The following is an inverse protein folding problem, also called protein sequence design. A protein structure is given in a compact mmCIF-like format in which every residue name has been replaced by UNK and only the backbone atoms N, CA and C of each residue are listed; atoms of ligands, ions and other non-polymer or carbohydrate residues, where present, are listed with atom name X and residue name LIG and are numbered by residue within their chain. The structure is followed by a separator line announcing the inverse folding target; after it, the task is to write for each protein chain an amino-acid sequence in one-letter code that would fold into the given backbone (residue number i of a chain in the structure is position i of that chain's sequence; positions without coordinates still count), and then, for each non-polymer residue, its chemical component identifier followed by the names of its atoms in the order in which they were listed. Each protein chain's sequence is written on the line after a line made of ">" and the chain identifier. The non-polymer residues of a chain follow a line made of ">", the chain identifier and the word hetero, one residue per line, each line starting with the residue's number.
data_IF_477075034717
#
_entry.id   IF_477075034717
#
_cell.length_a   1.000
_cell.length_b   1.000
_cell.length_c   1.000
_cell.angle_alpha   90.00
_cell.angle_beta   90.00
_cell.angle_gamma   90.00
#
_symmetry.space_group_name_H-M   'P 1'
#
loop_
_entity.id
_entity.type
_entity.pdbx_description
1 polymer ?
#
# COMPACT_ATOMS: atom_id res chain seq x y z
N UNK A 1 -25.83 -24.60 -76.61
CA UNK A 1 -26.01 -23.84 -75.89
C UNK A 1 -25.62 -23.68 -74.27
N UNK A 2 -24.68 -22.83 -74.23
CA UNK A 2 -23.86 -23.10 -72.87
C UNK A 2 -24.23 -23.52 -71.70
N UNK A 3 -24.36 -24.62 -70.75
CA UNK A 3 -24.85 -24.52 -69.65
C UNK A 3 -24.25 -23.74 -68.57
N UNK A 4 -24.19 -22.92 -67.91
CA UNK A 4 -23.12 -22.18 -66.82
C UNK A 4 -23.66 -22.48 -65.54
N UNK A 5 -22.57 -23.21 -64.97
CA UNK A 5 -22.26 -23.60 -63.74
C UNK A 5 -22.30 -22.43 -62.74
N UNK A 6 -22.42 -21.86 -61.99
CA UNK A 6 -21.73 -21.21 -60.99
C UNK A 6 -21.88 -22.22 -59.79
N UNK A 7 -20.26 -21.60 -59.01
CA UNK A 7 -19.74 -21.96 -58.17
C UNK A 7 -20.60 -21.29 -56.79
N UNK A 8 -21.27 -21.65 -55.66
CA UNK A 8 -21.67 -21.35 -54.71
C UNK A 8 -20.00 -20.83 -53.70
N UNK A 9 -19.72 -19.18 -53.73
CA UNK A 9 -18.70 -19.15 -52.70
C UNK A 9 -19.05 -19.48 -51.07
N UNK A 10 -18.88 -20.36 -50.37
CA UNK A 10 -19.08 -20.34 -49.16
C UNK A 10 -18.31 -20.05 -48.25
N UNK A 11 -18.37 -18.77 -48.12
CA UNK A 11 -17.81 -17.91 -47.12
C UNK A 11 -18.33 -17.79 -45.86
N UNK A 12 -18.02 -18.84 -45.00
CA UNK A 12 -18.11 -19.11 -43.29
C UNK A 12 -17.07 -17.45 -43.35
N UNK A 13 -18.07 -16.84 -42.24
CA UNK A 13 -16.91 -15.46 -41.94
C UNK A 13 -16.34 -16.26 -40.80
N UNK A 14 -15.08 -15.94 -40.99
CA UNK A 14 -13.89 -15.92 -39.90
C UNK A 14 -14.01 -14.93 -38.66
N UNK A 15 -14.74 -15.66 -37.46
CA UNK A 15 -14.92 -14.61 -36.28
C UNK A 15 -14.07 -13.91 -36.02
N UNK A 16 -13.33 -12.81 -35.89
CA UNK A 16 -11.96 -12.22 -35.62
C UNK A 16 -12.10 -11.56 -34.13
N UNK A 17 -12.12 -12.34 -33.49
CA UNK A 17 -12.55 -12.20 -31.96
C UNK A 17 -11.60 -11.94 -31.38
N UNK A 18 -10.47 -11.68 -31.44
CA UNK A 18 -8.92 -11.80 -31.00
C UNK A 18 -8.14 -10.72 -31.36
N UNK A 19 -8.43 -9.94 -30.94
CA UNK A 19 -7.65 -8.67 -31.29
C UNK A 19 -7.69 -7.30 -30.10
N UNK A 20 -8.71 -8.16 -29.24
CA UNK A 20 -8.55 -6.84 -27.74
C UNK A 20 -7.16 -6.88 -27.68
N UNK A 21 -6.51 -6.10 -27.87
CA UNK A 21 -5.14 -5.61 -26.97
C UNK A 21 -5.11 -6.71 -25.74
N UNK A 22 -3.82 -6.77 -25.47
CA UNK A 22 -3.92 -7.72 -23.65
C UNK A 22 -3.50 -6.48 -23.26
N UNK A 23 -4.93 -6.23 -21.98
CA UNK A 23 -4.06 -5.46 -20.91
C UNK A 23 -2.94 -6.15 -19.91
N UNK A 24 -2.27 -5.36 -20.05
CA UNK A 24 -0.94 -5.45 -19.30
C UNK A 24 -1.25 -4.85 -17.63
N UNK A 25 -0.77 -5.77 -16.99
CA UNK A 25 -0.58 -5.20 -15.58
C UNK A 25 -0.41 -3.85 -15.15
N UNK A 26 -0.90 -3.23 -14.56
CA UNK A 26 -0.24 -1.99 -14.19
C UNK A 26 -0.67 -1.30 -13.27
N UNK A 27 0.59 -0.11 -12.74
CA UNK A 27 -0.02 0.76 -11.61
C UNK A 27 -0.30 1.88 -11.93
N UNK A 28 -1.31 2.35 -11.20
CA UNK A 28 -2.19 4.02 -11.70
C UNK A 28 -2.90 4.56 -10.00
N UNK A 29 -3.14 5.50 -10.35
CA UNK A 29 -3.60 6.32 -9.37
C UNK A 29 -5.25 5.14 -8.97
N UNK A 30 -5.47 5.66 -7.61
CA UNK A 30 -6.82 4.78 -7.43
C UNK A 30 -7.67 5.77 -7.93
N UNK A 31 -9.14 5.47 -8.26
CA UNK A 31 -9.92 5.96 -8.74
C UNK A 31 -10.99 5.73 -7.24
N UNK A 32 -12.72 6.51 -7.55
CA UNK A 32 -13.43 6.54 -6.44
C UNK A 32 -14.17 4.68 -6.93
N UNK A 33 -14.18 4.53 -8.38
CA UNK A 33 -14.85 3.51 -8.29
C UNK A 33 -13.83 2.16 -7.99
N UNK A 34 -12.94 2.39 -8.09
CA UNK A 34 -11.69 1.15 -7.92
C UNK A 34 -12.28 0.18 -5.94
N UNK A 35 -13.00 1.20 -5.32
CA UNK A 35 -13.02 1.06 -4.19
C UNK A 35 -14.55 -0.42 -3.91
N UNK A 36 -15.30 -0.34 -5.17
CA UNK A 36 -16.38 -1.63 -5.45
C UNK A 36 -15.24 -2.64 -5.92
N UNK A 37 -13.83 -2.61 -5.91
CA UNK A 37 -12.96 -4.16 -6.61
C UNK A 37 -11.60 -4.17 -5.61
N UNK A 38 -12.17 -4.00 -4.57
CA UNK A 38 -10.62 -3.80 -3.25
C UNK A 38 -11.11 -5.66 -2.33
N UNK A 39 -12.33 -6.32 -3.35
CA UNK A 39 -12.47 -7.61 -2.17
C UNK A 39 -11.43 -8.70 -2.26
N UNK A 40 -10.67 -8.48 -3.33
CA UNK A 40 -9.59 -9.40 -3.08
C UNK A 40 -8.32 -9.38 -2.63
N UNK A 41 -8.42 -8.37 -2.14
CA UNK A 41 -7.09 -7.48 -1.04
C UNK A 41 -8.06 -7.53 0.23
N UNK A 42 -8.82 -6.87 0.54
CA UNK A 42 -9.45 -6.63 1.41
C UNK A 42 -9.96 -7.58 2.52
N UNK A 43 -10.16 -8.92 1.75
CA UNK A 43 -10.27 -10.45 2.34
C UNK A 43 -9.13 -11.29 3.02
N UNK A 44 -8.38 -10.47 3.15
CA UNK A 44 -6.76 -10.58 3.11
C UNK A 44 -6.80 -10.23 4.94
N UNK A 45 -6.62 -11.38 6.04
CA UNK A 45 -7.00 -11.18 7.24
C UNK A 45 -6.14 -10.13 7.73
N UNK A 46 -4.50 -9.78 7.48
CA UNK A 46 -4.02 -8.98 7.62
C UNK A 46 -4.13 -7.27 7.22
N UNK A 47 -5.31 -7.46 6.52
CA UNK A 47 -5.73 -6.08 6.02
C UNK A 47 -6.67 -5.23 6.20
N UNK A 48 -6.47 -4.38 6.88
CA UNK A 48 -7.45 -3.48 7.96
C UNK A 48 -8.34 -2.74 7.08
N UNK A 49 -9.78 -2.97 7.30
CA UNK A 49 -11.21 -2.22 6.48
C UNK A 49 -11.26 -0.98 6.61
N UNK A 50 -11.51 -0.02 5.57
CA UNK A 50 -12.15 1.48 6.88
C UNK A 50 -13.39 1.60 6.09
N UNK A 51 -14.29 2.54 6.88
CA UNK A 51 -15.63 3.19 6.33
C UNK A 51 -14.96 3.75 4.75
N UNK A 52 -16.18 4.04 3.99
CA UNK A 52 -15.71 4.45 2.89
C UNK A 52 -15.44 5.92 2.93
N UNK A 53 -15.78 6.89 3.93
CA UNK A 53 -15.73 7.84 4.26
C UNK A 53 -14.23 8.35 4.25
N UNK A 54 -13.42 6.87 5.01
CA UNK A 54 -12.37 7.69 4.90
C UNK A 54 -10.93 7.07 3.64
N UNK A 55 -11.78 6.28 3.27
CA UNK A 55 -10.85 6.10 1.86
C UNK A 55 -11.09 7.44 0.87
N UNK A 56 -12.59 7.84 0.81
CA UNK A 56 -12.34 9.13 -0.08
C UNK A 56 -12.00 10.11 0.55
N UNK A 57 -11.42 10.58 1.78
CA UNK A 57 -10.81 11.40 2.73
C UNK A 57 -9.49 11.31 1.94
N UNK A 58 -9.23 10.02 2.07
CA UNK A 58 -7.61 10.17 1.33
C UNK A 58 -7.59 10.50 -0.49
N UNK A 59 -8.66 9.88 -1.24
CA UNK A 59 -8.27 10.12 -2.43
C UNK A 59 -8.50 12.12 -2.93
N UNK A 60 -9.38 12.93 -2.06
CA UNK A 60 -9.39 14.08 -1.95
C UNK A 60 -7.63 14.84 -1.40
N UNK A 61 -7.52 14.50 -0.10
CA UNK A 61 -6.36 15.09 0.03
C UNK A 61 -5.15 14.81 -0.28
N UNK A 62 -4.93 13.19 -0.58
CA UNK A 62 -3.31 12.78 -1.20
C UNK A 62 -3.68 12.18 -2.23
N UNK A 63 -4.67 12.28 -3.40
CA UNK A 63 -4.57 11.42 -4.80
C UNK A 63 -2.86 10.56 -5.34
N UNK A 64 -2.12 11.39 -5.22
CA UNK A 64 -0.95 11.34 -5.54
C UNK A 64 -0.36 9.80 -4.94
N UNK A 65 -0.63 9.70 -3.05
CA UNK A 65 -0.21 9.15 -2.43
C UNK A 65 -1.06 7.92 -2.33
N UNK A 66 -2.17 7.28 -3.15
CA UNK A 66 -3.16 6.41 -3.52
C UNK A 66 -3.21 5.42 -4.72
N UNK A 67 -2.67 4.59 -4.97
CA UNK A 67 -2.52 4.02 -6.16
C UNK A 67 -2.63 2.62 -5.65
N UNK A 68 -3.27 1.76 -7.07
CA UNK A 68 -3.61 0.90 -7.07
C UNK A 68 -2.37 -0.03 -8.61
N UNK A 69 -2.27 -1.74 -8.50
CA UNK A 69 -2.38 -2.50 -9.60
C UNK A 69 -3.51 -2.90 -9.82
N UNK A 70 -3.78 -2.56 -11.28
CA UNK A 70 -4.91 -3.21 -11.93
C UNK A 70 -4.85 -4.75 -12.44
N UNK A 71 -5.23 -5.49 -12.51
CA UNK A 71 -4.85 -6.74 -13.02
C UNK A 71 -6.08 -6.33 -14.51
N UNK A 72 -5.37 -7.86 -15.12
CA UNK A 72 -5.78 -7.57 -16.62
C UNK A 72 -6.92 -7.82 -17.08
N UNK A 73 -7.57 -8.52 -15.89
CA UNK A 73 -9.26 -9.10 -16.17
C UNK A 73 -9.72 -9.01 -14.69
N UNK A 74 -9.15 -9.57 -13.37
CA UNK A 74 -9.83 -9.75 -12.19
C UNK A 74 -9.87 -8.56 -11.13
N UNK A 75 -9.95 -7.56 -11.20
CA UNK A 75 -9.86 -6.10 -10.61
C UNK A 75 -8.57 -5.81 -9.93
N UNK A 76 -8.52 -5.42 -8.67
CA UNK A 76 -7.40 -4.28 -8.14
C UNK A 76 -6.78 -5.61 -7.03
N UNK A 77 -5.58 -6.33 -7.87
CA UNK A 77 -4.73 -7.21 -7.06
C UNK A 77 -4.10 -6.78 -6.44
N UNK A 78 -3.79 -5.10 -5.94
CA UNK A 78 -3.15 -4.98 -4.89
C UNK A 78 -2.84 -2.99 -4.95
N UNK A 79 -3.11 -2.81 -3.53
CA UNK A 79 -3.21 -1.30 -3.44
C UNK A 79 -2.11 -0.59 -2.21
N UNK A 80 -1.96 0.68 -2.38
CA UNK A 80 -1.14 1.19 -1.23
C UNK A 80 -2.09 2.52 -1.09
N UNK A 81 -2.19 3.22 0.11
CA UNK A 81 -3.06 4.28 0.28
C UNK A 81 -2.45 5.17 1.40
N UNK A 82 -1.34 5.76 1.41
CA UNK A 82 -0.82 7.01 2.39
C UNK A 82 -1.39 8.49 1.97
N UNK A 83 -0.33 9.10 3.63
CA UNK A 83 -1.02 10.60 3.61
C UNK A 83 0.43 11.17 3.70
N UNK A 84 0.17 12.38 3.98
CA UNK A 84 1.33 13.63 4.31
C UNK A 84 0.89 13.85 5.38
N UNK A 85 1.45 14.50 6.59
CA UNK A 85 1.43 14.67 7.86
C UNK A 85 2.43 15.53 8.93
N UNK A 86 2.21 15.77 9.90
CA UNK A 86 2.81 15.87 11.05
C UNK A 86 1.75 16.10 12.47
N UNK A 87 2.33 15.54 13.14
CA UNK A 87 1.61 16.01 14.97
C UNK A 87 1.64 17.70 14.87
N UNK A 88 0.61 18.09 15.76
CA UNK A 88 0.30 18.81 16.09
C UNK A 88 0.94 20.02 16.50
N UNK A 89 0.99 21.25 16.54
CA UNK A 89 2.10 22.09 16.26
C UNK A 89 2.63 21.96 18.14
N UNK A 90 1.36 21.59 18.78
CA UNK A 90 1.52 21.78 20.71
C UNK A 90 2.84 20.52 20.94
N UNK A 91 2.82 19.67 20.23
CA UNK A 91 3.37 18.31 20.39
C UNK A 91 4.84 18.72 20.15
N UNK A 92 5.40 20.14 19.92
CA UNK A 92 6.87 20.13 19.16
C UNK A 92 7.95 20.06 20.51
N UNK A 93 7.20 20.01 21.56
CA UNK A 93 8.22 19.83 22.56
C UNK A 93 8.56 18.45 22.85
N UNK A 94 7.48 17.57 23.12
CA UNK A 94 7.96 15.72 23.50
C UNK A 94 8.84 15.46 22.50
N UNK A 95 9.52 14.37 22.84
CA UNK A 95 10.17 13.91 22.67
C UNK A 95 10.04 12.93 21.14
N UNK A 96 8.35 12.54 21.64
CA UNK A 96 7.85 11.95 20.42
C UNK A 96 7.20 12.76 19.34
N UNK A 97 7.36 14.05 19.31
CA UNK A 97 7.26 14.69 18.08
C UNK A 97 7.15 14.03 16.64
N UNK A 98 6.69 14.14 15.59
CA UNK A 98 6.58 12.78 14.40
C UNK A 98 6.37 14.43 13.36
N UNK A 99 7.73 14.70 12.91
CA UNK A 99 7.81 16.23 12.47
C UNK A 99 7.03 15.98 10.84
N UNK A 100 6.50 16.79 9.75
CA UNK A 100 6.14 16.30 8.29
C UNK A 100 7.12 14.93 7.72
N UNK A 101 5.95 14.07 7.36
CA UNK A 101 6.72 13.21 6.83
C UNK A 101 5.44 12.31 5.82
N UNK A 102 5.34 11.01 5.18
CA UNK A 102 4.86 10.38 4.47
C UNK A 102 4.49 9.18 5.19
N UNK A 103 2.92 8.82 5.46
CA UNK A 103 2.62 7.26 6.31
C UNK A 103 1.74 6.66 5.29
N UNK A 104 2.47 5.53 5.33
CA UNK A 104 1.44 4.12 4.77
C UNK A 104 0.48 3.65 5.66
N UNK A 105 -0.37 4.12 4.96
CA UNK A 105 -1.38 3.70 6.28
C UNK A 105 -2.01 1.87 5.83
N UNK A 106 -1.88 1.65 4.16
CA UNK A 106 -2.51 0.66 4.17
C UNK A 106 -1.47 0.43 3.07
N UNK A 107 -0.92 -0.96 2.98
CA UNK A 107 -0.25 -1.63 1.95
C UNK A 107 -0.54 -3.35 1.81
N UNK A 108 -0.95 -3.96 0.82
CA UNK A 108 -2.06 -4.67 0.56
C UNK A 108 -1.94 -5.87 -1.19
N UNK A 109 -1.67 -6.57 -1.19
CA UNK A 109 -1.30 -7.02 -2.22
C UNK A 109 -2.30 -8.77 -2.15
N UNK A 110 -3.25 -8.95 -3.08
CA UNK A 110 -3.98 -10.12 -3.10
C UNK A 110 -2.99 -11.27 -3.10
N UNK A 111 -3.06 -12.62 -2.40
CA UNK A 111 -2.46 -13.45 -2.19
C UNK A 111 -1.67 -14.16 -3.47
N UNK A 112 -2.60 -14.08 -4.11
CA UNK A 112 -2.31 -14.70 -5.81
C UNK A 112 -1.21 -13.95 -6.57
N UNK A 113 -1.06 -12.60 -6.25
CA UNK A 113 -0.07 -11.85 -7.04
C UNK A 113 1.07 -11.42 -6.02
N UNK A 114 1.13 -12.26 -5.24
CA UNK A 114 2.53 -11.64 -3.92
C UNK A 114 3.66 -12.61 -4.71
N UNK A 115 4.55 -12.22 -4.58
CA UNK A 115 6.00 -12.30 -4.92
C UNK A 115 6.38 -12.01 -6.22
N UNK A 116 5.43 -10.69 -6.82
CA UNK A 116 6.16 -10.33 -8.30
C UNK A 116 6.69 -9.02 -7.65
N UNK A 117 6.69 -8.28 -6.78
CA UNK A 117 7.46 -7.23 -6.61
C UNK A 117 6.65 -5.69 -6.74
N UNK A 118 5.05 -6.23 -6.82
CA UNK A 118 4.10 -5.17 -6.65
C UNK A 118 3.74 -4.09 -5.15
N UNK A 119 4.04 -4.90 -4.17
CA UNK A 119 4.45 -4.25 -2.94
C UNK A 119 5.59 -3.18 -2.80
N UNK A 120 6.67 -3.81 -3.58
CA UNK A 120 7.79 -3.00 -3.61
C UNK A 120 7.84 -1.53 -4.31
N UNK A 121 7.31 -1.93 -5.87
CA UNK A 121 6.80 -0.65 -6.81
C UNK A 121 5.23 -0.04 -6.02
N UNK A 122 4.85 -0.52 -5.52
CA UNK A 122 3.50 0.33 -4.89
C UNK A 122 4.37 1.41 -3.66
N UNK A 123 5.10 1.04 -3.12
CA UNK A 123 5.97 1.52 -1.80
C UNK A 123 6.52 2.82 -2.56
N UNK A 124 8.06 2.40 -3.51
CA UNK A 124 8.44 3.23 -4.34
C UNK A 124 7.95 4.27 -5.04
N UNK A 125 6.27 4.19 -4.96
CA UNK A 125 5.64 5.44 -5.91
C UNK A 125 5.27 6.22 -4.97
N UNK A 126 5.10 5.95 -3.62
CA UNK A 126 4.56 6.54 -2.37
C UNK A 126 6.04 7.15 -1.76
N UNK A 127 7.06 6.32 -1.49
CA UNK A 127 8.01 7.07 -1.18
C UNK A 127 8.49 8.37 -1.97
N UNK A 128 8.36 8.11 -3.41
CA UNK A 128 8.65 9.25 -4.48
C UNK A 128 7.53 10.81 -3.84
N UNK A 129 6.62 9.89 -3.73
CA UNK A 129 5.41 10.98 -3.63
C UNK A 129 5.78 12.13 -2.09
N UNK A 130 6.06 10.98 -1.10
CA UNK A 130 6.79 11.68 -0.12
C UNK A 130 8.18 12.88 -0.21
N UNK A 131 8.80 12.31 -0.81
CA UNK A 131 10.41 13.21 -1.12
C UNK A 131 10.15 14.41 -1.82
N UNK A 132 9.26 14.18 -2.94
CA UNK A 132 8.86 15.86 -3.25
C UNK A 132 7.93 16.43 -3.24
N UNK A 133 7.42 16.35 -2.03
CA UNK A 133 6.58 16.86 -0.88
C UNK A 133 7.33 17.09 0.02
N UNK A 134 9.03 17.42 0.38
CA UNK A 134 10.17 17.60 1.28
C UNK A 134 9.65 16.52 2.52
N UNK A 135 8.91 15.78 2.60
CA UNK A 135 8.88 14.77 3.79
C UNK A 135 10.48 14.39 4.78
N UNK A 136 10.48 14.34 5.84
CA UNK A 136 11.25 13.79 6.60
C UNK A 136 11.98 12.18 5.93
N UNK A 137 10.97 11.80 6.17
CA UNK A 137 11.20 10.17 5.96
C UNK A 137 9.69 9.41 5.72
N UNK A 138 9.29 8.23 5.05
CA UNK A 138 8.26 7.42 5.32
C UNK A 138 7.53 6.88 6.40
N UNK A 139 6.95 6.71 7.43
CA UNK A 139 6.64 5.37 7.94
C UNK A 139 5.42 4.72 8.06
N UNK A 140 5.67 3.68 8.62
CA UNK A 140 4.13 2.83 8.75
C UNK A 140 4.49 2.09 10.13
N UNK A 141 3.54 1.31 10.35
CA UNK A 141 2.76 0.94 11.73
C UNK A 141 2.77 -0.88 10.96
N UNK A 142 3.64 -1.71 11.80
CA UNK A 142 2.88 -3.40 11.14
C UNK A 142 3.28 -4.30 12.75
N UNK A 143 2.21 -5.06 12.38
CA UNK A 143 2.19 -5.67 13.63
C UNK A 143 3.49 -6.79 14.00
N UNK A 144 3.83 -6.65 15.28
CA UNK A 144 4.96 -7.17 15.66
C UNK A 144 5.73 -8.71 15.07
N UNK A 145 4.13 -9.45 15.20
CA UNK A 145 3.91 -10.27 14.77
C UNK A 145 4.14 -11.01 13.09
N UNK A 146 3.59 -10.06 12.55
CA UNK A 146 3.90 -10.18 10.88
C UNK A 146 5.58 -10.23 10.80
N UNK A 147 6.15 -11.22 10.38
CA UNK A 147 7.88 -11.37 10.45
C UNK A 147 7.74 -11.17 8.37
N UNK A 148 6.57 -11.38 7.79
CA UNK A 148 6.98 -11.35 6.38
C UNK A 148 6.81 -10.33 6.08
N UNK A 149 5.54 -9.07 6.62
CA UNK A 149 5.92 -7.77 6.20
C UNK A 149 7.05 -6.42 6.74
N UNK A 150 7.15 -6.82 7.95
CA UNK A 150 8.68 -6.59 8.52
C UNK A 150 9.70 -7.14 7.69
N UNK A 151 9.97 -8.22 7.50
CA UNK A 151 11.09 -8.51 6.29
C UNK A 151 10.94 -7.93 5.02
N UNK A 152 9.83 -7.71 4.81
CA UNK A 152 9.99 -6.94 3.71
C UNK A 152 9.95 -5.84 2.98
N UNK A 153 9.79 -4.73 4.53
CA UNK A 153 9.61 -3.61 5.08
C UNK A 153 11.55 -3.57 4.92
N UNK A 154 12.02 -4.25 5.94
CA UNK A 154 13.77 -4.14 6.14
C UNK A 154 14.29 -4.05 4.59
N UNK A 155 14.07 -5.05 3.69
CA UNK A 155 14.27 -5.27 2.39
C UNK A 155 14.48 -3.65 1.78
N UNK A 156 13.18 -3.06 1.79
CA UNK A 156 13.16 -2.25 1.33
C UNK A 156 13.62 -0.77 1.84
N UNK A 157 14.48 -1.34 3.23
CA UNK A 157 15.79 -0.35 3.41
C UNK A 157 14.99 0.91 4.43
N UNK A 158 13.87 0.36 5.02
CA UNK A 158 13.36 0.72 6.24
C UNK A 158 13.41 -0.38 7.52
N UNK A 159 13.73 0.49 8.85
CA UNK A 159 14.49 0.16 10.33
C UNK A 159 13.48 0.25 11.30
N UNK A 160 12.95 -0.25 11.99
CA UNK A 160 12.63 -0.13 13.20
C UNK A 160 12.80 1.03 13.91
N UNK A 161 12.14 2.01 13.96
CA UNK A 161 12.03 3.46 15.20
C UNK A 161 12.18 3.23 16.14
N UNK A 162 11.01 2.72 16.66
CA UNK A 162 10.09 2.43 18.02
C UNK A 162 9.22 1.22 18.10
N UNK A 163 9.24 0.90 19.30
CA UNK A 163 7.94 -0.50 19.10
C UNK A 163 7.04 0.53 19.83
N UNK A 164 5.75 0.14 19.47
CA UNK A 164 4.31 1.13 19.96
C UNK A 164 3.81 -0.12 20.67
N UNK A 165 3.92 0.01 22.30
CA UNK A 165 3.09 -1.52 22.78
C UNK A 165 1.65 -1.59 22.98
N UNK A 166 1.35 -2.55 22.63
CA UNK A 166 -0.57 -3.03 22.36
C UNK A 166 -0.85 -2.10 21.48
N UNK A 167 -0.51 -1.61 20.49
CA UNK A 167 -1.06 -0.89 19.46
C UNK A 167 -2.16 -1.19 18.69
N UNK A 168 -2.36 -3.03 18.40
CA UNK A 168 -3.27 -3.17 17.86
C UNK A 168 -4.14 -3.96 18.95
N UNK A 169 -5.35 -3.71 18.92
CA UNK A 169 -6.09 -3.91 20.43
C UNK A 169 -7.29 -5.24 20.16
N UNK A 170 -6.78 -5.57 18.12
CA UNK A 170 -7.69 -6.94 17.76
C UNK A 170 -6.04 -7.93 17.75
N UNK A 171 -6.88 -9.70 17.74
CA UNK A 171 -5.84 -10.21 17.34
C UNK A 171 -6.23 -11.22 16.41
N UNK A 172 -6.03 -10.91 15.12
CA UNK A 172 -6.35 -11.75 13.89
C UNK A 172 -5.56 -13.09 13.73
N UNK A 173 -4.65 -13.24 14.30
CA UNK A 173 -3.89 -14.28 14.45
C UNK A 173 -4.16 -15.47 15.11
N UNK A 174 -5.00 -14.93 16.31
CA UNK A 174 -5.10 -15.58 17.44
C UNK A 174 -3.98 -16.14 18.36
N UNK A 175 -3.26 -15.36 18.61
CA UNK A 175 -1.71 -15.40 19.30
C UNK A 175 -1.81 -14.93 20.56
N UNK A 176 -2.74 -14.09 21.05
CA UNK A 176 -2.38 -13.06 21.75
C UNK A 176 -4.02 -12.38 22.21
N UNK A 177 -4.31 -13.03 24.13
CA UNK A 177 -5.20 -12.67 24.53
C UNK A 177 -5.27 -10.86 25.14
N UNK A 178 -4.18 -10.35 24.82
CA UNK A 178 -4.01 -9.30 25.60
C UNK A 178 -3.84 -7.84 24.03
N UNK A 179 -4.18 -8.13 23.66
CA UNK A 179 -3.38 -7.34 21.92
C UNK A 179 -1.87 -7.34 21.32
N UNK A 180 -1.63 -6.64 20.51
CA UNK A 180 -0.66 -6.77 19.57
C UNK A 180 0.56 -5.32 19.66
N UNK A 181 1.95 -5.47 19.61
CA UNK A 181 2.73 -4.46 19.80
C UNK A 181 2.65 -3.83 18.13
N UNK A 182 3.20 -2.89 17.44
CA UNK A 182 3.41 -2.53 15.97
C UNK A 182 4.92 -2.06 16.92
N UNK A 183 5.44 -2.35 15.34
CA UNK A 183 7.24 -1.20 15.05
C UNK A 183 5.85 -0.31 13.87
N UNK A 184 6.80 0.79 14.50
CA UNK A 184 6.56 1.95 13.88
C UNK A 184 7.96 1.96 13.32
N UNK A 185 8.18 1.84 11.67
CA UNK A 185 8.96 1.38 10.90
C UNK A 185 9.89 2.79 9.74
N UNK A 186 10.52 3.08 9.65
CA UNK A 186 11.16 4.83 9.51
C UNK A 186 11.87 4.21 8.32
N UNK A 187 12.04 5.00 7.14
CA UNK A 187 13.06 4.58 5.63
C UNK A 187 12.69 6.50 5.47
N UNK A 188 13.89 7.20 5.24
CA UNK A 188 14.68 8.54 5.16
C UNK A 188 14.45 8.74 4.03
N UNK A 189 13.92 10.19 3.93
CA UNK A 189 14.03 11.23 2.40
C UNK A 189 14.94 11.76 2.02
N UNK A 190 15.41 12.14 1.09
CA UNK A 190 16.12 12.82 0.51
C UNK A 190 16.92 14.11 1.47
N UNK A 191 15.33 14.80 2.42
CA UNK A 191 15.53 15.74 3.37
C UNK A 191 16.31 15.42 4.57
N UNK A 192 16.29 14.02 5.15
CA UNK A 192 16.76 13.77 6.29
C UNK A 192 18.46 13.38 5.99
N UNK A 193 19.32 14.19 5.91
CA UNK A 193 20.84 14.15 5.25
C UNK A 193 22.07 13.59 6.38
N UNK A 194 20.78 13.67 7.57
CA UNK A 194 22.04 13.26 8.49
C UNK A 194 21.29 12.06 9.34
N UNK A 195 20.18 11.84 8.82
CA UNK A 195 19.66 10.16 9.43
C UNK A 195 19.18 10.90 10.85
N UNK A 196 18.74 12.14 11.21
CA UNK A 196 17.91 12.32 12.41
C UNK A 196 16.74 11.73 12.97
N UNK A 197 15.87 10.71 11.78
CA UNK A 197 14.22 10.84 11.83
C UNK A 197 14.60 9.18 11.94
N UNK A 198 15.49 8.63 11.80
CA UNK A 198 15.79 7.06 11.72
C UNK A 198 16.73 6.47 13.06
N UNK A 199 16.76 5.40 13.56
CA UNK A 199 17.42 4.81 14.63
C UNK A 199 17.48 3.25 14.17
N UNK A 200 19.33 2.50 14.99
CA UNK A 200 19.23 1.54 15.02
C UNK A 200 18.86 0.42 16.86
N UNK A 201 18.68 -0.40 16.32
CA UNK A 201 17.84 -0.90 17.64
C UNK A 201 16.47 -0.54 18.02
N UNK A 202 15.58 0.09 17.35
CA UNK A 202 14.75 0.63 17.26
C UNK A 202 13.38 -0.27 18.12
N UNK A 203 13.62 -1.32 18.14
CA UNK A 203 12.53 -2.61 18.88
C UNK A 203 12.88 -2.70 20.35
N UNK A 204 13.88 -1.82 20.79
CA UNK A 204 13.94 -1.24 22.26
C UNK A 204 13.88 -0.38 22.61
N UNK A 205 13.19 0.42 21.60
CA UNK A 205 12.36 2.06 22.69
C UNK A 205 10.63 1.96 22.43
N UNK A 206 10.85 1.17 23.83
CA UNK A 206 8.99 0.99 23.67
C UNK A 206 8.43 2.52 24.36
N UNK A 207 7.15 2.56 23.76
CA UNK A 207 6.14 3.58 23.53
C UNK A 207 4.96 3.69 23.62
N UNK A 208 3.48 4.11 24.17
CA UNK A 208 1.95 3.82 24.74
C UNK A 208 1.65 4.31 23.14
N UNK A 209 0.52 3.57 22.69
CA UNK A 209 -0.28 4.52 21.77
C UNK A 209 -0.73 6.16 21.80
N UNK A 210 -0.69 6.53 23.09
CA UNK A 210 -0.64 7.61 23.33
C UNK A 210 0.68 9.00 23.05
N UNK A 211 1.60 8.56 22.65
CA UNK A 211 2.75 8.93 22.35
C UNK A 211 3.17 9.29 20.51
N UNK A 212 1.93 8.26 20.21
CA UNK A 212 2.27 8.45 18.46
C UNK A 212 1.03 8.85 17.56
N UNK A 213 -0.21 8.91 18.13
CA UNK A 213 -1.45 9.06 17.62
C UNK A 213 -1.65 10.97 17.98
#
# INVERSE_FOLDING_TARGET
>A
MNHISNPRSNTHPRNNKNNQPATMTSIRRMSPTDLFSLNLTNLDPLTENYDLGFYLNYLMRWPSLFSVVQDRGEGIAGYIMGKLEEQHPSMRHSEHYTPWHGHITVLTVAPAWRRLGFARRLTERLERGSDINDAWFVDLYVRAGNKVAVDMYKGMGYSVFRRVVNYYSDDPSGMSETGEDAYDMRKPCSRDKNLEHVRENGEDFPVGPEDVL
#
